data_IF_892821868864
#
_entry.id   IF_892821868864
#
_cell.length_a   1.000
_cell.length_b   1.000
_cell.length_c   1.000
_cell.angle_alpha   90.00
_cell.angle_beta   90.00
_cell.angle_gamma   90.00
#
_symmetry.space_group_name_H-M   'P 1'
#
loop_
_entity.id
_entity.type
_entity.pdbx_description
1 polymer ?
#
# COMPACT_ATOMS: atom_id res chain seq x y z
N UNK A 1 -17.06 72.52 11.38
CA UNK A 1 -17.10 72.47 9.88
C UNK A 1 -17.31 73.51 9.25
N UNK A 2 -16.69 73.32 8.26
CA UNK A 2 -15.86 72.44 7.36
C UNK A 2 -14.30 73.28 7.63
N UNK A 3 -13.26 72.00 7.13
CA UNK A 3 -13.10 72.01 5.48
C UNK A 3 -12.13 73.50 4.95
N UNK A 4 -10.97 73.30 4.44
CA UNK A 4 -10.23 71.75 4.12
C UNK A 4 -8.41 72.78 3.52
N UNK A 5 -7.81 71.85 3.35
CA UNK A 5 -6.44 71.82 2.42
C UNK A 5 -5.18 71.92 3.26
N UNK A 6 -4.27 71.50 2.48
CA UNK A 6 -2.48 71.86 2.55
C UNK A 6 -1.42 70.82 2.56
N UNK A 7 -0.41 71.01 1.49
CA UNK A 7 0.45 70.30 2.12
C UNK A 7 2.03 70.87 1.98
N UNK A 8 3.00 70.47 2.74
CA UNK A 8 4.82 70.19 1.74
C UNK A 8 5.57 69.88 2.93
N UNK A 9 6.37 68.96 2.64
CA UNK A 9 8.11 69.05 2.37
C UNK A 9 8.46 68.94 3.57
N UNK A 10 9.44 67.49 4.11
CA UNK A 10 10.99 67.35 4.04
C UNK A 10 12.11 67.68 4.57
N UNK A 11 13.61 67.12 5.10
CA UNK A 11 14.41 66.96 5.01
C UNK A 11 15.73 67.06 6.60
N UNK A 12 16.45 66.28 6.22
CA UNK A 12 17.61 65.87 7.12
C UNK A 12 17.70 64.70 7.55
N UNK A 13 19.41 63.95 6.83
CA UNK A 13 20.96 64.06 7.53
C UNK A 13 20.90 64.15 9.38
N UNK A 14 21.87 63.29 9.34
CA UNK A 14 23.08 62.39 8.96
C UNK A 14 23.37 61.63 9.98
N UNK A 15 24.39 60.23 10.70
CA UNK A 15 25.68 60.21 9.56
C UNK A 15 25.96 58.55 10.20
N UNK A 16 26.87 57.82 9.09
CA UNK A 16 27.28 56.59 10.10
C UNK A 16 28.33 55.90 9.14
N UNK A 17 29.96 55.66 8.93
CA UNK A 17 30.46 54.58 8.66
C UNK A 17 31.18 53.62 9.80
N UNK A 18 32.01 52.45 9.41
CA UNK A 18 31.55 51.20 8.46
C UNK A 18 32.22 50.17 9.07
N UNK A 19 31.63 49.11 8.76
CA UNK A 19 32.29 47.88 9.11
C UNK A 19 32.60 46.50 8.73
N UNK A 20 33.52 45.97 8.99
CA UNK A 20 34.59 44.90 8.37
C UNK A 20 33.60 44.11 7.71
N UNK A 21 34.01 43.87 6.32
CA UNK A 21 33.89 42.59 5.73
C UNK A 21 34.68 41.28 6.61
N UNK A 22 33.90 39.91 6.71
CA UNK A 22 34.26 38.60 6.55
C UNK A 22 33.40 37.25 5.67
N UNK A 23 33.69 36.65 5.26
CA UNK A 23 33.66 36.10 3.59
C UNK A 23 32.44 35.26 3.91
N UNK A 24 31.27 34.90 3.01
CA UNK A 24 30.52 34.23 2.46
C UNK A 24 31.14 32.65 3.25
N UNK A 25 29.40 32.21 3.97
CA UNK A 25 28.76 30.83 3.84
C UNK A 25 27.69 30.75 2.63
N UNK A 26 28.45 29.66 1.87
CA UNK A 26 27.49 29.36 0.60
C UNK A 26 25.92 29.39 1.31
N UNK A 27 24.84 29.56 0.16
CA UNK A 27 23.61 29.60 0.98
C UNK A 27 23.15 28.10 0.76
N UNK A 28 22.67 27.52 1.55
CA UNK A 28 21.44 26.24 1.67
C UNK A 28 20.40 27.35 0.80
N UNK A 29 20.25 25.87 0.19
CA UNK A 29 18.69 26.25 -0.81
C UNK A 29 17.56 26.18 0.29
N UNK A 30 17.01 27.04 0.75
CA UNK A 30 15.86 27.16 1.93
C UNK A 30 14.64 27.11 0.74
N UNK A 31 14.09 26.13 0.46
CA UNK A 31 12.93 25.91 -0.29
C UNK A 31 11.83 26.66 0.74
N UNK A 32 11.09 27.74 0.03
CA UNK A 32 10.19 28.13 1.03
C UNK A 32 9.14 27.62 1.17
N UNK A 33 8.60 27.47 2.34
CA UNK A 33 7.02 26.46 2.57
C UNK A 33 5.85 27.47 2.27
N UNK A 34 5.07 26.43 1.46
CA UNK A 34 3.37 26.43 1.33
C UNK A 34 2.59 26.00 2.74
N UNK A 35 1.89 26.46 2.71
CA UNK A 35 0.52 25.80 3.88
C UNK A 35 0.39 24.75 3.38
N UNK A 36 -0.62 24.45 4.71
CA UNK A 36 -0.28 22.86 4.95
C UNK A 36 -1.75 22.12 3.72
N UNK A 37 -1.13 21.33 2.31
CA UNK A 37 -2.04 20.71 2.22
C UNK A 37 -1.99 18.95 3.10
N UNK A 38 -2.79 19.03 3.95
CA UNK A 38 -3.08 17.95 4.67
C UNK A 38 -3.56 16.69 4.06
N UNK A 39 -2.90 15.97 2.88
CA UNK A 39 -3.05 14.84 2.49
C UNK A 39 -2.15 13.79 3.18
N UNK A 40 -2.76 12.96 3.74
CA UNK A 40 -1.76 11.65 4.51
C UNK A 40 -1.48 11.03 3.49
N UNK A 41 -0.24 11.15 3.09
CA UNK A 41 0.82 9.93 2.43
C UNK A 41 1.46 9.56 3.01
N UNK A 42 0.68 8.18 3.71
CA UNK A 42 1.40 6.81 4.63
C UNK A 42 2.50 6.29 4.13
N UNK A 43 3.99 6.57 4.18
CA UNK A 43 4.88 5.18 3.51
C UNK A 43 3.80 3.49 3.80
N UNK A 44 4.14 3.09 2.79
CA UNK A 44 3.86 1.34 2.50
C UNK A 44 5.24 0.61 2.77
N UNK A 45 5.26 -0.37 3.91
CA UNK A 45 6.90 -1.14 3.33
C UNK A 45 6.55 -1.95 2.33
N UNK A 46 7.29 -2.36 1.69
CA UNK A 46 6.95 -3.46 0.37
C UNK A 46 7.89 -4.18 0.52
N UNK A 47 7.72 -5.73 0.42
CA UNK A 47 8.27 -6.94 0.25
C UNK A 47 8.34 -7.59 -1.21
N UNK A 48 9.52 -7.78 -0.88
CA UNK A 48 9.66 -8.52 -2.65
C UNK A 48 9.16 -9.46 -2.48
N UNK A 49 8.51 -10.10 -3.77
CA UNK A 49 8.34 -11.69 -3.90
C UNK A 49 9.59 -12.63 -4.12
N UNK A 50 10.11 -13.41 -3.50
CA UNK A 50 11.14 -14.46 -3.28
C UNK A 50 10.22 -15.65 -3.77
N UNK A 51 11.12 -16.62 -3.89
CA UNK A 51 10.48 -18.07 -4.22
C UNK A 51 10.65 -18.40 -2.51
N UNK A 52 9.42 -19.52 -2.12
CA UNK A 52 9.41 -19.56 -0.63
C UNK A 52 10.50 -20.51 -0.01
N UNK A 53 11.87 -20.67 -0.56
CA UNK A 53 12.66 -21.54 0.20
C UNK A 53 13.80 -21.37 0.47
N UNK A 54 13.84 -21.37 2.01
CA UNK A 54 14.87 -20.90 2.96
C UNK A 54 15.84 -22.54 2.76
N UNK A 55 17.07 -22.07 1.53
CA UNK A 55 18.07 -22.56 1.41
C UNK A 55 19.61 -22.14 2.42
N UNK A 56 19.53 -23.69 3.23
CA UNK A 56 20.75 -22.80 4.54
C UNK A 56 21.90 -23.25 4.31
N UNK A 57 22.35 -24.07 3.18
CA UNK A 57 24.09 -23.98 2.32
C UNK A 57 25.07 -23.21 2.61
N UNK A 58 24.44 -21.41 2.32
CA UNK A 58 25.24 -20.25 2.55
C UNK A 58 25.86 -20.37 4.25
N UNK A 59 26.77 -20.68 4.07
CA UNK A 59 27.99 -20.65 5.44
C UNK A 59 28.73 -19.31 4.92
N UNK A 60 28.82 -18.40 6.08
CA UNK A 60 29.45 -17.09 5.90
C UNK A 60 31.01 -17.51 6.39
N UNK A 61 31.84 -17.63 5.15
CA UNK A 61 33.22 -17.95 5.42
C UNK A 61 34.01 -16.32 6.25
N UNK A 62 33.88 -16.40 7.38
CA UNK A 62 34.03 -15.03 8.13
C UNK A 62 35.94 -15.00 7.37
N UNK A 63 36.39 -14.00 6.94
CA UNK A 63 37.78 -14.36 6.49
C UNK A 63 38.18 -13.72 7.66
N UNK A 64 38.89 -13.80 9.02
CA UNK A 64 39.62 -12.67 10.02
C UNK A 64 41.23 -13.40 9.55
N UNK A 65 41.89 -12.02 9.57
CA UNK A 65 43.12 -11.81 9.47
C UNK A 65 43.82 -12.64 10.73
N UNK A 66 45.18 -13.38 10.51
CA UNK A 66 46.01 -14.50 10.96
C UNK A 66 46.38 -13.82 12.65
N UNK A 67 45.75 -14.07 13.61
CA UNK A 67 46.84 -13.69 14.71
C UNK A 67 46.51 -14.34 16.51
N UNK A 68 47.50 -14.94 16.88
CA UNK A 68 46.87 -15.38 18.71
C UNK A 68 45.80 -16.27 19.19
N UNK A 69 46.40 -17.70 19.51
CA UNK A 69 46.13 -18.28 20.81
C UNK A 69 44.48 -18.71 20.70
N UNK A 70 44.30 -19.83 20.97
CA UNK A 70 43.42 -20.65 21.87
C UNK A 70 43.17 -20.78 23.38
N UNK A 71 41.62 -20.35 23.25
CA UNK A 71 41.37 -20.93 24.84
C UNK A 71 40.01 -21.50 24.30
N UNK A 72 40.04 -22.51 25.31
CA UNK A 72 38.57 -23.26 25.28
C UNK A 72 37.75 -22.94 26.60
N UNK A 73 36.29 -22.72 26.54
CA UNK A 73 35.43 -22.28 27.73
C UNK A 73 34.02 -23.54 26.97
N UNK A 74 33.32 -24.13 27.88
CA UNK A 74 32.68 -25.05 27.85
C UNK A 74 31.16 -24.82 28.51
N UNK A 75 30.24 -25.31 28.05
CA UNK A 75 28.94 -25.65 28.57
C UNK A 75 28.92 -24.03 29.41
N UNK A 76 27.14 -23.86 28.79
CA UNK A 76 26.43 -22.84 29.39
C UNK A 76 24.80 -22.02 28.68
N UNK A 77 24.27 -22.99 29.29
CA UNK A 77 22.75 -23.22 29.44
C UNK A 77 22.07 -22.29 28.00
N UNK A 78 20.30 -22.92 28.02
CA UNK A 78 19.50 -22.69 26.51
C UNK A 78 18.95 -21.23 26.81
N UNK A 79 19.52 -20.20 26.39
CA UNK A 79 19.04 -18.98 26.06
C UNK A 79 19.35 -19.37 24.58
N UNK A 80 19.17 -18.43 23.67
CA UNK A 80 18.42 -17.03 24.41
C UNK A 80 17.13 -17.22 22.86
N UNK A 81 16.38 -17.90 21.60
CA UNK A 81 15.69 -18.41 20.72
C UNK A 81 14.49 -17.57 20.82
N UNK A 82 13.80 -17.47 22.04
CA UNK A 82 12.67 -16.73 22.29
C UNK A 82 13.06 -15.03 22.30
N UNK A 83 14.60 -15.09 23.03
CA UNK A 83 14.80 -13.57 23.28
C UNK A 83 15.45 -12.94 21.67
N UNK A 84 15.90 -13.44 20.87
CA UNK A 84 16.16 -13.08 19.36
C UNK A 84 14.52 -12.84 18.63
N UNK A 85 13.16 -13.74 19.03
CA UNK A 85 12.41 -13.26 18.54
C UNK A 85 11.82 -12.12 19.03
N UNK A 86 11.88 -11.87 20.34
CA UNK A 86 11.48 -10.53 21.04
C UNK A 86 12.38 -9.48 20.19
N UNK A 87 13.26 -9.18 20.45
CA UNK A 87 14.46 -8.07 19.95
C UNK A 87 14.00 -8.35 18.27
N UNK A 88 13.99 -9.09 17.63
CA UNK A 88 13.77 -8.54 16.31
C UNK A 88 11.96 -8.84 15.85
N UNK A 89 11.39 -8.72 16.81
CA UNK A 89 10.07 -8.27 16.79
C UNK A 89 9.81 -6.96 17.55
N UNK A 90 10.80 -6.40 18.20
CA UNK A 90 10.75 -5.26 18.86
C UNK A 90 11.54 -4.13 17.76
N UNK A 91 12.60 -4.75 16.60
CA UNK A 91 13.19 -3.96 16.20
C UNK A 91 12.31 -3.62 14.61
N UNK A 92 11.49 -4.63 14.21
CA UNK A 92 10.21 -4.52 13.89
C UNK A 92 9.11 -3.39 14.35
N UNK A 93 8.50 -3.31 15.79
CA UNK A 93 7.88 -2.49 16.28
C UNK A 93 8.59 -1.32 16.18
N UNK A 94 9.82 -0.77 16.37
CA UNK A 94 10.39 0.64 15.68
C UNK A 94 10.11 0.88 14.66
N UNK A 95 10.60 0.40 13.87
CA UNK A 95 10.81 0.55 12.30
C UNK A 95 8.97 0.55 12.01
N UNK A 96 8.19 0.15 11.62
CA UNK A 96 6.64 0.27 12.07
C UNK A 96 6.04 1.40 12.54
N UNK A 97 6.42 1.28 13.58
CA UNK A 97 6.47 3.05 14.37
C UNK A 97 7.06 3.94 13.93
N UNK A 98 7.93 4.08 12.99
CA UNK A 98 8.85 5.29 13.46
C UNK A 98 7.99 5.54 12.13
N UNK A 99 7.72 4.73 10.76
CA UNK A 99 7.29 4.82 9.41
C UNK A 99 5.73 4.84 9.45
N UNK A 100 4.93 4.82 10.54
CA UNK A 100 3.33 4.70 10.54
C UNK A 100 2.71 3.89 9.20
N UNK A 101 3.49 2.75 9.19
CA UNK A 101 3.06 1.97 8.11
C UNK A 101 1.53 1.21 8.19
N UNK A 102 1.25 1.05 7.24
CA UNK A 102 -0.24 0.31 7.30
C UNK A 102 0.51 -0.93 6.16
N UNK A 103 0.26 -1.99 6.84
CA UNK A 103 1.21 -3.41 5.82
C UNK A 103 -0.02 -3.66 4.93
N UNK A 104 0.47 -4.00 4.26
CA UNK A 104 -0.59 -4.53 2.81
C UNK A 104 -0.13 -5.62 2.12
N UNK A 105 -0.44 -6.76 2.62
CA UNK A 105 0.45 -8.26 1.69
C UNK A 105 0.28 -8.38 0.23
N UNK A 106 1.29 -8.11 -0.71
CA UNK A 106 1.51 -7.77 -2.08
C UNK A 106 1.10 -9.28 -2.69
N UNK A 107 1.68 -9.21 -4.13
CA UNK A 107 1.32 -10.68 -5.04
C UNK A 107 0.01 -10.32 -5.76
N UNK A 108 0.16 -10.61 -7.08
CA UNK A 108 -0.72 -10.61 -7.81
C UNK A 108 -1.43 -12.38 -8.41
N UNK A 109 -1.16 -13.17 -7.32
CA UNK A 109 -1.74 -14.19 -7.15
C UNK A 109 -2.60 -15.01 -6.50
N UNK A 110 -3.10 -13.60 -5.73
CA UNK A 110 -4.59 -13.31 -4.82
C UNK A 110 -5.55 -13.60 -5.52
N UNK A 111 -5.56 -12.87 -7.00
CA UNK A 111 -6.82 -13.26 -7.77
C UNK A 111 -7.06 -14.46 -8.36
N UNK A 112 -6.56 -15.71 -7.52
CA UNK A 112 -6.88 -17.23 -7.91
C UNK A 112 -6.40 -17.66 -6.02
N UNK A 113 -6.56 -16.74 -4.83
CA UNK A 113 -6.27 -17.28 -3.80
C UNK A 113 -8.10 -17.83 -3.40
N UNK A 114 -8.06 -18.75 -2.65
CA UNK A 114 -9.19 -19.54 -1.72
C UNK A 114 -8.64 -19.36 -0.45
N UNK A 115 -9.60 -19.14 0.51
CA UNK A 115 -9.32 -19.21 1.97
C UNK A 115 -9.90 -20.60 2.39
N UNK A 116 -8.50 -21.41 3.34
CA UNK A 116 -9.30 -22.66 3.51
C UNK A 116 -9.90 -22.68 4.98
N UNK A 117 -11.11 -22.14 4.60
CA UNK A 117 -12.15 -22.11 6.16
C UNK A 117 -12.96 -23.14 6.50
N UNK A 118 -14.02 -23.09 6.98
CA UNK A 118 -15.10 -24.61 7.26
C UNK A 118 -15.79 -24.61 5.88
N UNK A 119 -16.23 -23.45 5.30
CA UNK A 119 -17.09 -23.79 4.18
C UNK A 119 -16.47 -24.16 2.75
N UNK A 120 -15.06 -24.45 3.16
CA UNK A 120 -14.33 -24.78 2.08
C UNK A 120 -13.46 -26.50 2.19
N UNK A 121 -13.88 -27.30 1.59
CA UNK A 121 -14.02 -28.87 1.87
C UNK A 121 -13.24 -29.24 0.66
N UNK A 122 -12.07 -28.75 0.34
CA UNK A 122 -11.08 -29.04 -0.43
C UNK A 122 -9.58 -29.40 0.35
N UNK A 123 -8.73 -29.67 -0.36
CA UNK A 123 -7.25 -29.56 -0.05
C UNK A 123 -6.89 -28.20 0.06
N UNK A 124 -6.08 -27.78 1.08
CA UNK A 124 -6.36 -26.29 0.77
C UNK A 124 -4.28 -26.30 0.39
N UNK A 125 -4.11 -26.56 -1.17
CA UNK A 125 -2.93 -26.71 -1.60
C UNK A 125 -2.23 -25.01 -1.97
N UNK A 126 -0.92 -25.10 -1.81
CA UNK A 126 -0.28 -24.26 -2.05
C UNK A 126 -0.32 -23.57 -3.84
N UNK A 127 0.21 -22.39 -4.34
CA UNK A 127 0.09 -21.90 -5.42
C UNK A 127 1.12 -22.81 -6.37
N UNK A 128 1.10 -23.16 -7.21
CA UNK A 128 2.11 -24.02 -7.74
C UNK A 128 1.99 -23.10 -9.85
N UNK A 129 3.43 -22.86 -9.69
CA UNK A 129 3.91 -22.33 -11.30
C UNK A 129 3.70 -23.33 -12.61
N UNK A 130 2.68 -22.48 -13.32
CA UNK A 130 2.65 -23.33 -14.43
C UNK A 130 1.98 -21.96 -15.63
N UNK A 131 2.60 -22.30 -16.55
CA UNK A 131 2.81 -21.22 -17.57
C UNK A 131 1.85 -21.15 -18.63
N UNK A 132 0.64 -22.09 -18.25
CA UNK A 132 -0.55 -22.14 -19.30
C UNK A 132 -1.43 -21.60 -18.13
N UNK A 133 -1.38 -21.21 -17.20
CA UNK A 133 -2.55 -20.24 -15.98
C UNK A 133 -2.05 -18.46 -16.37
N UNK A 134 -3.23 -18.05 -16.10
CA UNK A 134 -3.05 -16.71 -15.98
C UNK A 134 -2.17 -16.15 -14.94
N UNK A 135 -1.56 -15.24 -15.19
CA UNK A 135 -0.62 -15.07 -14.13
C UNK A 135 0.72 -15.95 -14.22
N UNK A 136 1.03 -17.08 -14.67
CA UNK A 136 1.86 -17.71 -14.43
C UNK A 136 1.72 -19.80 -13.17
N UNK A 137 0.64 -18.95 -12.49
CA UNK A 137 0.17 -19.96 -11.24
C UNK A 137 -1.62 -20.72 -11.37
N UNK A 138 -1.47 -21.14 -11.07
CA UNK A 138 -2.57 -22.47 -10.63
C UNK A 138 -3.13 -21.14 -9.71
N UNK A 139 -4.30 -21.64 -9.72
CA UNK A 139 -5.32 -21.76 -7.70
C UNK A 139 -4.62 -21.54 -6.86
N UNK A 140 -4.22 -21.26 -5.53
CA UNK A 140 -3.63 -21.70 -4.63
C UNK A 140 -4.88 -21.51 -3.06
N UNK A 141 -3.99 -21.80 -1.94
CA UNK A 141 -5.06 -21.86 -0.94
C UNK A 141 -4.44 -20.70 -0.13
N UNK A 142 -4.88 -20.68 1.08
CA UNK A 142 -4.41 -19.62 2.10
C UNK A 142 -4.96 -20.96 3.43
N UNK A 143 -3.41 -21.83 4.03
CA UNK A 143 -4.15 -22.63 5.13
C UNK A 143 -4.33 -20.89 6.54
N UNK A 144 -5.49 -22.15 7.05
CA UNK A 144 -5.82 -20.70 7.83
C UNK A 144 -4.67 -20.24 8.94
N UNK A 145 -4.08 -21.96 9.81
CA UNK A 145 -2.78 -21.79 10.57
C UNK A 145 -2.07 -20.65 9.96
N UNK A 146 -2.01 -20.35 8.84
CA UNK A 146 -0.90 -19.40 7.99
C UNK A 146 -1.08 -17.83 8.42
N UNK A 147 -2.99 -17.79 8.41
CA UNK A 147 -3.22 -16.33 8.81
C UNK A 147 -3.15 -16.07 9.90
N UNK A 148 -3.53 -17.40 11.17
CA UNK A 148 -2.75 -17.13 12.32
C UNK A 148 -1.33 -16.30 12.73
N UNK A 149 -0.27 -17.09 11.87
CA UNK A 149 0.75 -16.98 12.13
C UNK A 149 1.04 -15.40 11.74
N UNK A 150 0.48 -14.57 10.89
CA UNK A 150 0.68 -13.53 10.48
C UNK A 150 -0.52 -12.88 11.31
N UNK A 151 -1.07 -13.18 11.77
CA UNK A 151 -1.99 -12.16 12.75
C UNK A 151 -1.17 -11.98 13.96
N UNK A 152 -0.22 -13.02 14.48
CA UNK A 152 0.17 -12.77 15.17
C UNK A 152 0.77 -11.76 15.34
N UNK A 153 2.17 -11.80 14.10
CA UNK A 153 3.08 -10.73 13.70
C UNK A 153 2.40 -9.18 13.69
N UNK A 154 1.06 -8.98 12.78
CA UNK A 154 0.75 -8.03 13.26
C UNK A 154 -0.23 -7.56 14.09
N UNK A 155 -0.41 -8.46 15.22
CA UNK A 155 -0.43 -7.76 16.38
C UNK A 155 1.25 -7.62 17.48
N UNK A 156 2.13 -8.13 17.02
CA UNK A 156 3.14 -7.93 17.64
C UNK A 156 4.41 -6.83 17.24
N UNK A 157 4.18 -6.81 15.82
CA UNK A 157 4.34 -5.29 15.29
C UNK A 157 3.48 -4.21 15.47
N UNK A 158 2.25 -4.32 15.37
CA UNK A 158 1.39 -2.88 15.76
C UNK A 158 0.98 -2.24 13.98
N UNK A 159 0.82 -3.25 13.36
CA UNK A 159 0.82 -2.80 12.05
C UNK A 159 -0.70 -2.93 11.65
N UNK A 160 -1.59 -2.06 11.04
CA UNK A 160 -3.02 -1.82 10.50
C UNK A 160 -2.74 -2.20 9.30
N UNK A 161 -3.52 -3.84 9.18
CA UNK A 161 -4.10 -4.39 8.01
C UNK A 161 -4.89 -4.37 7.30
N UNK A 162 -4.72 -3.65 5.74
CA UNK A 162 -5.45 -3.93 4.87
C UNK A 162 -5.20 -5.08 3.73
N UNK A 163 -6.53 -6.18 4.04
CA UNK A 163 -6.39 -7.14 2.97
C UNK A 163 -7.13 -6.69 1.74
N UNK A 164 -6.27 -7.48 0.85
CA UNK A 164 -7.47 -7.64 -0.87
C UNK A 164 -7.74 -8.91 -0.93
N UNK A 165 -9.20 -9.05 -1.27
CA UNK A 165 -10.03 -10.06 -1.03
C UNK A 165 -9.86 -10.60 -2.70
N UNK A 166 -9.93 -11.80 -3.26
CA UNK A 166 -9.83 -12.62 -4.06
C UNK A 166 -11.66 -11.82 -5.21
N UNK A 167 -11.82 -10.75 -6.20
CA UNK A 167 -12.97 -9.78 -6.51
C UNK A 167 -13.28 -11.01 -7.95
N UNK A 168 -12.00 -12.01 -8.44
CA UNK A 168 -12.34 -13.11 -9.81
C UNK A 168 -13.08 -14.01 -9.19
N UNK A 169 -13.13 -14.55 -7.90
CA UNK A 169 -14.22 -16.23 -7.42
C UNK A 169 -15.62 -15.75 -7.91
N UNK A 170 -15.64 -17.33 -8.96
CA UNK A 170 -17.03 -17.04 -9.54
C UNK A 170 -17.36 -16.16 -10.72
N UNK A 171 -16.61 -15.63 -11.32
CA UNK A 171 -16.66 -14.47 -12.48
C UNK A 171 -16.01 -15.62 -13.97
N UNK A 172 -16.90 -15.14 -14.97
CA UNK A 172 -16.65 -15.80 -16.24
C UNK A 172 -15.68 -14.84 -16.90
N UNK A 173 -14.39 -15.86 -17.34
CA UNK A 173 -13.37 -14.59 -17.98
C UNK A 173 -12.76 -14.82 -19.40
N UNK A 174 -13.40 -13.88 -20.05
CA UNK A 174 -13.35 -13.98 -21.68
C UNK A 174 -12.22 -13.17 -22.26
N UNK A 175 -11.24 -13.48 -22.49
CA UNK A 175 -9.70 -12.18 -22.82
C UNK A 175 -9.36 -11.58 -22.13
N UNK A 176 -9.03 -10.31 -21.84
CA UNK A 176 -8.73 -9.50 -20.72
C UNK A 176 -10.47 -8.61 -20.23
N UNK A 177 -11.41 -9.46 -20.37
CA UNK A 177 -12.86 -8.95 -19.38
C UNK A 177 -13.51 -10.22 -18.41
N UNK A 178 -13.61 -9.74 -16.87
CA UNK A 178 -14.08 -10.89 -16.19
C UNK A 178 -16.15 -10.36 -16.05
N UNK A 179 -16.69 -11.11 -15.82
CA UNK A 179 -17.91 -10.95 -16.53
C UNK A 179 -19.23 -11.68 -15.19
N UNK A 180 -20.28 -11.51 -14.92
CA UNK A 180 -20.68 -12.43 -13.98
C UNK A 180 -21.16 -11.64 -12.33
N UNK A 181 -21.75 -12.10 -11.61
CA UNK A 181 -21.38 -11.86 -10.06
C UNK A 181 -20.30 -12.31 -9.59
N UNK A 182 -19.66 -11.38 -8.56
CA UNK A 182 -18.61 -12.15 -7.54
C UNK A 182 -19.75 -13.16 -6.72
N UNK A 183 -18.95 -14.33 -6.67
CA UNK A 183 -19.12 -15.21 -5.72
C UNK A 183 -18.26 -14.84 -4.20
N UNK A 184 -18.94 -14.40 -3.16
CA UNK A 184 -18.65 -14.16 -2.08
C UNK A 184 -18.60 -14.70 -0.83
N UNK A 185 -18.87 -16.25 -1.34
CA UNK A 185 -18.69 -17.23 0.12
C UNK A 185 -17.71 -17.22 0.77
N UNK A 186 -16.65 -17.50 -0.18
CA UNK A 186 -15.41 -17.75 0.46
C UNK A 186 -14.83 -16.47 1.44
N UNK A 187 -15.21 -15.44 0.95
CA UNK A 187 -14.49 -14.48 1.78
C UNK A 187 -15.49 -13.82 2.33
N UNK A 188 -16.93 -13.59 2.68
CA UNK A 188 -17.64 -13.89 3.78
C UNK A 188 -17.47 -15.22 4.53
N UNK A 189 -16.89 -16.17 4.26
CA UNK A 189 -16.17 -17.28 5.39
C UNK A 189 -14.98 -17.00 5.86
N UNK A 190 -14.40 -16.01 5.33
CA UNK A 190 -12.76 -15.57 5.69
C UNK A 190 -12.90 -14.92 6.88
N UNK A 191 -13.94 -13.43 6.09
CA UNK A 191 -14.07 -12.10 7.20
C UNK A 191 -14.77 -12.53 8.44
N UNK A 192 -15.96 -13.73 8.51
CA UNK A 192 -16.44 -14.61 9.73
C UNK A 192 -15.87 -14.81 10.68
N UNK A 193 -14.29 -15.54 10.45
CA UNK A 193 -13.20 -16.70 10.77
C UNK A 193 -12.23 -15.74 11.68
N UNK A 194 -12.19 -13.89 10.62
CA UNK A 194 -11.37 -12.91 11.62
C UNK A 194 -12.08 -12.66 12.59
N UNK A 195 -13.03 -12.06 12.74
CA UNK A 195 -14.23 -12.09 13.42
C UNK A 195 -14.35 -12.87 14.75
N UNK A 196 -14.66 -13.62 14.72
CA UNK A 196 -14.86 -15.09 15.76
C UNK A 196 -13.33 -15.10 16.28
N UNK A 197 -12.20 -14.96 15.34
CA UNK A 197 -10.87 -15.01 16.35
C UNK A 197 -10.47 -13.54 16.80
N UNK A 198 -11.43 -12.43 16.96
CA UNK A 198 -11.18 -11.29 17.55
C UNK A 198 -9.58 -10.57 16.60
N UNK A 199 -9.37 -10.86 15.09
CA UNK A 199 -8.58 -10.49 14.67
C UNK A 199 -8.83 -8.78 13.89
N UNK A 200 -7.92 -8.11 14.49
CA UNK A 200 -8.09 -6.73 13.86
C UNK A 200 -7.89 -6.12 12.66
N UNK A 201 -8.67 -6.16 11.29
CA UNK A 201 -8.31 -5.85 10.40
C UNK A 201 -8.54 -4.27 9.75
N UNK A 202 -7.92 -3.25 9.39
CA UNK A 202 -8.40 -2.46 9.32
C UNK A 202 -8.74 -2.18 7.92
N UNK A 203 -8.89 -2.35 7.26
CA UNK A 203 -9.83 -2.76 5.68
C UNK A 203 -9.65 -3.53 4.79
N UNK A 204 -10.79 -3.78 4.34
CA UNK A 204 -11.03 -4.70 3.44
C UNK A 204 -11.27 -3.98 2.12
N UNK A 205 -10.57 -4.99 0.79
CA UNK A 205 -10.65 -3.90 -0.85
C UNK A 205 -10.97 -5.32 -2.01
N UNK A 206 -11.38 -4.77 -2.74
CA UNK A 206 -11.86 -6.11 -3.93
C UNK A 206 -10.50 -6.23 -4.63
N UNK A 207 -10.06 -7.19 -5.06
CA UNK A 207 -8.65 -6.99 -5.77
C UNK A 207 -9.03 -8.15 -6.74
N UNK A 208 -8.29 -8.09 -8.18
CA UNK A 208 -7.00 -7.31 -8.72
C UNK A 208 -7.10 -5.88 -8.89
N UNK A 209 -6.36 -5.26 -9.78
CA UNK A 209 -6.31 -3.94 -10.34
C UNK A 209 -6.85 -4.20 -11.76
N UNK A 210 -8.33 -4.09 -11.54
CA UNK A 210 -9.53 -4.40 -12.29
C UNK A 210 -10.24 -3.20 -13.35
N UNK A 211 -9.68 -1.81 -12.43
CA UNK A 211 -10.07 -0.41 -13.36
C UNK A 211 -9.42 -0.32 -14.64
N UNK A 212 -10.31 0.44 -15.04
CA UNK A 212 -9.71 0.73 -16.43
C UNK A 212 -9.73 0.17 -17.62
N UNK A 213 -8.47 -0.34 -17.98
CA UNK A 213 -7.78 -1.44 -19.05
C UNK A 213 -8.04 -3.01 -18.20
N UNK A 214 -7.70 -2.68 -16.94
CA UNK A 214 -7.00 -3.51 -15.75
C UNK A 214 -5.55 -4.02 -15.77
N UNK A 215 -5.02 -4.91 -15.42
CA UNK A 215 -3.80 -5.33 -15.58
C UNK A 215 -4.08 -6.79 -15.74
N UNK A 216 -3.83 -7.27 -16.98
CA UNK A 216 -4.55 -8.49 -17.55
C UNK A 216 -5.95 -8.91 -17.76
N UNK A 217 -6.62 -8.54 -16.77
CA UNK A 217 -7.86 -8.69 -16.28
C UNK A 217 -8.75 -6.96 -16.13
N UNK A 218 -9.91 -6.74 -16.86
CA UNK A 218 -10.40 -5.74 -16.55
C UNK A 218 -12.15 -6.21 -16.24
N UNK A 219 -12.32 -5.49 -15.81
CA UNK A 219 -14.38 -5.38 -14.93
C UNK A 219 -14.96 -3.99 -15.30
N UNK A 220 -16.31 -3.80 -15.76
CA UNK A 220 -17.11 -3.05 -15.93
C UNK A 220 -17.40 -2.22 -14.43
N UNK A 221 -17.52 -0.96 -14.52
CA UNK A 221 -18.00 -0.17 -13.75
C UNK A 221 -19.41 -0.86 -12.63
N UNK A 222 -20.40 -1.21 -13.68
CA UNK A 222 -21.62 -1.39 -12.91
C UNK A 222 -21.11 -3.14 -12.26
N UNK A 223 -20.19 -3.87 -12.68
CA UNK A 223 -20.67 -5.09 -12.12
C UNK A 223 -19.71 -5.08 -10.57
N UNK A 224 -18.69 -4.08 -10.86
CA UNK A 224 -17.70 -4.33 -9.82
C UNK A 224 -18.21 -2.86 -8.69
N UNK A 225 -19.09 -1.86 -9.07
CA UNK A 225 -20.30 -1.74 -8.48
C UNK A 225 -20.81 -2.40 -7.21
N UNK A 226 -21.58 -3.48 -7.95
CA UNK A 226 -22.32 -4.27 -7.45
C UNK A 226 -21.45 -5.19 -6.56
N UNK A 227 -20.63 -5.62 -6.68
CA UNK A 227 -19.03 -6.63 -6.48
C UNK A 227 -18.82 -5.86 -4.66
N UNK A 228 -18.88 -4.52 -5.14
CA UNK A 228 -18.48 -3.50 -3.52
C UNK A 228 -19.39 -3.42 -2.99
N UNK A 229 -20.65 -3.41 -3.58
CA UNK A 229 -21.84 -3.41 -2.56
C UNK A 229 -21.82 -4.25 -1.64
N UNK A 230 -21.94 -5.61 -2.96
CA UNK A 230 -21.95 -7.27 -1.85
C UNK A 230 -20.90 -7.04 -1.00
N UNK A 231 -19.48 -6.55 -1.09
CA UNK A 231 -18.64 -6.89 -0.10
C UNK A 231 -19.11 -5.77 1.17
N UNK A 232 -19.32 -4.37 1.01
CA UNK A 232 -19.85 -3.64 2.07
C UNK A 232 -20.91 -4.40 2.74
N UNK A 233 -22.22 -4.94 2.29
CA UNK A 233 -23.06 -5.49 3.04
C UNK A 233 -22.67 -6.64 3.99
N UNK A 234 -21.56 -7.59 2.94
CA UNK A 234 -20.82 -8.50 4.61
C UNK A 234 -19.98 -7.74 5.12
N UNK A 235 -19.22 -6.62 5.29
CA UNK A 235 -18.68 -6.09 6.37
C UNK A 235 -19.62 -5.66 7.15
N UNK A 236 -20.76 -5.34 6.83
CA UNK A 236 -21.64 -3.99 7.72
C UNK A 236 -21.89 -5.40 8.84
N UNK A 237 -22.67 -6.40 8.00
CA UNK A 237 -23.17 -7.49 8.83
C UNK A 237 -22.31 -8.38 9.60
N UNK A 238 -21.22 -8.92 9.61
CA UNK A 238 -20.37 -9.42 10.16
C UNK A 238 -19.61 -8.44 11.20
N UNK A 239 -19.45 -7.59 11.02
CA UNK A 239 -18.89 -6.51 11.86
C UNK A 239 -20.34 -6.19 12.96
N UNK A 240 -21.20 -6.53 12.60
CA UNK A 240 -22.32 -5.45 13.42
C UNK A 240 -22.44 -5.35 15.05
N UNK A 241 -21.80 -6.59 15.76
CA UNK A 241 -21.56 -6.34 17.37
C UNK A 241 -20.50 -5.49 17.30
N UNK A 242 -19.76 -5.35 16.59
CA UNK A 242 -18.62 -4.41 16.69
C UNK A 242 -17.81 -3.17 16.71
N UNK A 243 -18.15 -2.78 17.23
CA UNK A 243 -17.87 -0.66 17.32
C UNK A 243 -17.31 -0.01 16.37
N UNK A 244 -15.58 -1.03 16.33
CA UNK A 244 -14.56 -0.35 15.24
C UNK A 244 -14.83 -1.05 14.09
N UNK A 245 -15.54 -0.82 13.07
CA UNK A 245 -16.04 -1.27 11.75
C UNK A 245 -14.73 -0.88 10.72
N UNK A 246 -14.33 -2.39 10.09
CA UNK A 246 -13.09 -1.73 9.16
C UNK A 246 -13.32 -0.77 7.90
N UNK A 247 -13.00 -0.19 7.53
CA UNK A 247 -13.01 0.45 5.86
C UNK A 247 -13.27 -0.23 4.85
N UNK A 248 -14.08 0.21 4.10
CA UNK A 248 -14.31 -1.13 2.89
C UNK A 248 -13.51 -0.09 1.37
N UNK A 249 -12.66 -0.57 1.00
CA UNK A 249 -11.44 -0.03 0.07
C UNK A 249 -11.54 -0.28 -1.60
N UNK A 250 -11.83 0.95 -2.34
CA UNK A 250 -11.51 0.12 -3.53
C UNK A 250 -11.22 1.46 -5.21
N UNK A 251 -11.13 1.44 -6.25
CA UNK A 251 -10.69 0.25 -6.70
C UNK A 251 -9.14 -0.52 -6.55
N UNK A 252 -8.58 -0.13 -6.14
CA UNK A 252 -6.79 -0.65 -5.88
C UNK A 252 -6.68 -0.95 -7.48
N UNK A 253 -6.31 -0.26 -8.39
CA UNK A 253 -5.93 -0.11 -9.51
C UNK A 253 -5.33 0.85 -9.94
N UNK A 254 -4.93 1.08 -11.12
CA UNK A 254 -4.26 2.36 -11.93
C UNK A 254 -5.53 3.18 -12.30
N UNK A 255 -5.43 4.64 -12.06
CA UNK A 255 -6.17 6.11 -12.27
C UNK A 255 -6.81 5.65 -13.75
N UNK A 256 -8.19 5.38 -14.13
CA UNK A 256 -8.80 5.81 -15.04
C UNK A 256 -9.96 6.61 -14.83
N UNK A 257 -10.10 8.47 -15.46
CA UNK A 257 -10.69 9.00 -15.08
C UNK A 257 -12.47 9.22 -15.43
N UNK A 258 -12.53 8.01 -16.13
CA UNK A 258 -13.85 7.96 -17.02
C UNK A 258 -14.38 6.47 -15.72
N UNK A 259 -13.67 5.53 -15.64
CA UNK A 259 -13.41 4.70 -14.65
C UNK A 259 -14.26 4.75 -13.89
N UNK A 260 -13.22 5.56 -13.14
CA UNK A 260 -13.21 5.88 -11.56
C UNK A 260 -14.21 7.06 -11.61
N UNK A 261 -14.82 7.73 -12.06
CA UNK A 261 -15.88 9.04 -11.93
C UNK A 261 -17.42 8.20 -12.32
N UNK A 262 -17.13 7.06 -12.93
CA UNK A 262 -18.54 5.99 -13.45
C UNK A 262 -18.73 5.34 -12.05
N UNK A 263 -17.50 4.57 -11.46
CA UNK A 263 -17.76 3.90 -10.13
C UNK A 263 -17.66 4.93 -9.12
N UNK A 264 -16.92 6.00 -8.70
CA UNK A 264 -17.92 6.70 -7.49
C UNK A 264 -19.36 6.92 -7.57
N UNK A 265 -19.24 7.50 -8.82
CA UNK A 265 -20.98 7.87 -9.23
C UNK A 265 -21.96 6.39 -8.80
N UNK A 266 -21.67 5.22 -8.84
CA UNK A 266 -22.20 4.30 -9.14
C UNK A 266 -21.95 3.76 -7.34
N UNK A 267 -21.29 3.98 -6.73
CA UNK A 267 -21.39 3.31 -5.38
C UNK A 267 -21.29 4.63 -4.40
N UNK A 268 -21.45 5.49 -4.81
CA UNK A 268 -21.49 7.17 -3.72
C UNK A 268 -21.29 7.52 -2.60
N UNK A 269 -22.17 7.18 -1.25
CA UNK A 269 -21.80 7.45 -0.30
C UNK A 269 -21.66 6.06 0.38
N UNK A 270 -21.35 4.98 -0.25
CA UNK A 270 -20.74 3.52 0.16
C UNK A 270 -19.36 3.74 0.53
N UNK A 271 -18.48 4.63 -0.44
CA UNK A 271 -16.89 4.39 -0.41
C UNK A 271 -16.35 5.42 0.78
N UNK A 272 -15.56 4.59 1.84
CA UNK A 272 -14.64 5.34 3.00
C UNK A 272 -13.42 5.40 2.31
N UNK A 273 -12.98 4.92 1.23
CA UNK A 273 -11.38 5.24 0.58
C UNK A 273 -11.60 4.75 -0.92
N UNK A 274 -10.94 5.87 -2.02
CA UNK A 274 -10.65 5.24 -3.26
C UNK A 274 -9.13 5.05 -2.95
N UNK A 275 -8.83 4.31 -3.64
CA UNK A 275 -7.42 4.16 -3.91
C UNK A 275 -7.10 3.93 -5.03
N UNK A 276 -6.18 4.55 -5.51
CA UNK A 276 -5.18 4.09 -6.90
C UNK A 276 -3.53 3.75 -7.20
N UNK A 277 -3.32 3.53 -7.76
CA UNK A 277 -1.65 2.40 -7.39
C UNK A 277 -0.78 3.81 -8.91
N UNK A 278 0.36 3.91 -8.25
CA UNK A 278 1.10 4.82 -8.98
C UNK A 278 2.83 3.87 -9.29
N UNK A 279 3.58 3.90 -10.14
CA UNK A 279 4.39 3.52 -11.06
C UNK A 279 5.14 4.59 -11.74
N UNK A 280 5.65 5.75 -10.99
CA UNK A 280 5.89 6.99 -11.82
C UNK A 280 7.34 6.96 -13.02
N UNK A 281 7.98 5.97 -12.60
CA UNK A 281 9.06 5.66 -13.75
C UNK A 281 8.81 4.98 -14.84
N UNK A 282 7.53 3.97 -14.86
CA UNK A 282 7.51 3.15 -15.93
C UNK A 282 8.12 1.52 -15.75
N UNK A 283 8.06 1.15 -16.72
CA UNK A 283 8.56 -0.34 -16.34
C UNK A 283 10.20 -0.68 -16.17
N UNK A 284 10.11 -1.40 -15.41
CA UNK A 284 11.54 -1.96 -14.61
C UNK A 284 12.87 -2.33 -15.30
N UNK A 285 12.25 -2.60 -17.33
CA UNK A 285 13.07 -2.66 -18.42
C UNK A 285 13.51 -1.64 -18.84
N UNK A 286 13.25 -0.50 -18.51
CA UNK A 286 13.35 0.82 -19.74
C UNK A 286 14.95 1.50 -19.42
N UNK A 287 15.84 1.61 -20.20
CA UNK A 287 17.09 2.20 -20.26
C UNK A 287 16.99 3.04 -19.60
N UNK A 288 15.96 4.18 -19.38
CA UNK A 288 16.13 5.66 -19.06
C UNK A 288 15.50 5.55 -17.77
N UNK A 289 15.72 4.79 -16.80
CA UNK A 289 15.15 4.75 -15.21
C UNK A 289 15.91 5.81 -14.50
N UNK A 290 17.19 5.58 -14.69
CA UNK A 290 18.54 7.02 -14.32
C UNK A 290 17.89 8.18 -14.45
N UNK A 291 17.58 8.47 -15.76
CA UNK A 291 17.45 9.79 -15.88
C UNK A 291 16.49 10.18 -15.46
N UNK A 292 14.77 9.56 -15.73
CA UNK A 292 14.05 9.64 -15.48
C UNK A 292 13.82 9.92 -13.87
N UNK A 293 14.42 9.45 -12.67
CA UNK A 293 14.04 9.18 -11.71
C UNK A 293 15.31 10.99 -11.18
N UNK A 294 16.11 11.39 -11.67
CA UNK A 294 16.63 12.93 -12.10
C UNK A 294 15.76 13.90 -12.38
N UNK A 295 15.42 13.92 -13.54
CA UNK A 295 13.83 14.56 -13.93
C UNK A 295 13.09 15.42 -13.27
N UNK A 296 12.64 16.16 -12.45
CA UNK A 296 11.37 16.84 -11.68
C UNK A 296 10.53 16.98 -12.71
N UNK A 297 10.29 16.88 -14.27
CA UNK A 297 9.42 17.23 -14.83
C UNK A 297 9.01 15.83 -15.32
N UNK A 298 9.61 14.79 -15.34
CA UNK A 298 9.09 13.70 -15.45
C UNK A 298 8.16 13.03 -13.89
N UNK A 299 8.79 13.45 -12.95
CA UNK A 299 8.01 13.21 -11.76
C UNK A 299 6.78 13.78 -11.40
N UNK A 300 6.92 14.89 -11.50
CA UNK A 300 5.46 16.08 -11.83
C UNK A 300 4.48 15.93 -12.47
N UNK A 301 4.89 14.28 -13.02
CA UNK A 301 3.53 14.22 -13.90
C UNK A 301 2.35 13.42 -12.82
N UNK A 302 3.07 12.80 -12.15
CA UNK A 302 1.88 12.00 -11.14
C UNK A 302 1.15 13.37 -10.71
N UNK A 303 1.66 13.99 -10.60
CA UNK A 303 0.46 15.72 -9.91
C UNK A 303 -1.18 15.51 -10.44
N UNK A 304 -0.34 15.34 -11.97
CA UNK A 304 -2.36 15.24 -12.97
C UNK A 304 -2.64 14.08 -12.38
N UNK A 305 -2.60 13.08 -12.12
CA UNK A 305 -3.34 11.60 -11.35
C UNK A 305 -3.83 12.20 -9.47
N UNK A 306 -3.32 13.02 -9.01
CA UNK A 306 -3.65 12.96 -7.80
C UNK A 306 -4.73 14.05 -7.26
N UNK A 307 -4.48 15.75 -8.50
CA UNK A 307 -5.39 16.21 -9.27
C UNK A 307 -7.04 15.79 -9.82
N UNK A 308 -6.56 14.99 -10.82
CA UNK A 308 -7.65 14.02 -11.08
C UNK A 308 -8.66 13.23 -10.16
N UNK A 309 -8.19 13.07 -9.13
CA UNK A 309 -8.84 12.28 -8.16
C UNK A 309 -9.31 12.68 -6.96
N UNK A 310 -8.87 13.96 -6.79
CA UNK A 310 -9.07 14.91 -6.41
C UNK A 310 -10.63 15.60 -6.79
N UNK A 311 -10.01 15.96 -7.50
CA UNK A 311 -11.35 16.61 -8.49
C UNK A 311 -12.88 16.02 -8.53
N UNK A 312 -12.33 14.71 -9.20
CA UNK A 312 -13.57 14.00 -9.51
C UNK A 312 -14.43 13.46 -7.95
N UNK A 313 -13.45 13.43 -6.47
CA UNK A 313 -14.29 13.04 -5.64
C UNK A 313 -15.11 14.31 -5.37
N UNK A 314 -14.09 15.51 -5.10
CA UNK A 314 -15.00 16.84 -4.67
C UNK A 314 -16.26 17.22 -5.75
N UNK A 315 -16.02 16.87 -7.04
CA UNK A 315 -17.16 16.37 -7.81
C UNK A 315 -18.47 15.71 -7.78
N UNK A 316 -17.98 15.31 -6.80
CA UNK A 316 -19.17 13.81 -6.65
C UNK A 316 -19.56 14.05 -4.88
N UNK A 317 -18.67 14.81 -3.98
CA UNK A 317 -19.70 15.43 -2.86
C UNK A 317 -19.73 14.13 -1.84
N UNK A 318 -19.03 13.31 -2.46
CA UNK A 318 -18.54 11.96 -1.38
C UNK A 318 -17.56 12.49 -0.27
N UNK A 319 -18.02 11.61 0.76
CA UNK A 319 -16.81 11.59 2.23
C UNK A 319 -15.70 10.81 1.97
N UNK A 320 -15.62 9.42 0.73
CA UNK A 320 -14.71 9.19 0.51
C UNK A 320 -13.33 9.86 0.98
N UNK A 321 -12.14 9.67 1.27
CA UNK A 321 -10.86 10.07 1.11
C UNK A 321 -9.83 9.21 0.06
N UNK A 322 -8.99 9.85 -0.86
CA UNK A 322 -8.20 9.49 -1.66
C UNK A 322 -6.88 9.00 -1.29
N UNK A 323 -6.41 7.72 -0.96
CA UNK A 323 -5.35 7.08 -0.86
C UNK A 323 -4.18 6.54 -1.83
N UNK A 324 -2.99 6.22 -2.03
CA UNK A 324 -2.34 5.55 -2.79
C UNK A 324 -2.42 4.88 -2.20
N UNK A 325 -3.21 3.14 -3.12
CA UNK A 325 -3.52 1.77 -2.51
C UNK A 325 -2.23 0.93 -2.78
N UNK A 326 -1.13 1.72 -3.74
CA UNK A 326 -0.09 0.75 -3.97
C UNK A 326 1.12 1.76 -4.57
N UNK A 327 2.70 2.07 -4.61
CA UNK A 327 3.40 2.97 -5.02
C UNK A 327 4.48 1.76 -5.21
N UNK A 328 5.36 2.07 -6.19
CA UNK A 328 6.80 1.38 -6.31
C UNK A 328 7.26 2.91 -7.13
N UNK A 329 8.49 2.87 -7.41
CA UNK A 329 9.26 4.09 -8.65
C UNK A 329 9.09 3.43 -10.51
N UNK A 330 9.11 2.26 -10.08
CA UNK A 330 9.19 1.22 -11.29
C UNK A 330 8.44 -0.23 -11.31
N UNK A 331 7.13 -0.54 -12.18
CA UNK A 331 6.51 -1.99 -12.33
C UNK A 331 7.64 -2.93 -12.95
N UNK A 332 7.46 -3.99 -12.74
CA UNK A 332 7.83 -5.39 -13.19
C UNK A 332 9.26 -4.96 -13.61
N UNK A 333 10.16 -5.32 -12.35
CA UNK A 333 11.43 -5.90 -12.24
C UNK A 333 11.55 -7.01 -12.65
N UNK A 334 12.79 -7.69 -13.38
CA UNK A 334 13.38 -9.09 -13.45
C UNK A 334 14.87 -8.27 -12.86
N UNK A 335 15.68 -9.11 -11.86
CA UNK A 335 17.24 -8.52 -11.70
C UNK A 335 17.54 -9.86 -12.77
N UNK A 336 18.09 -9.71 -13.90
CA UNK A 336 19.12 -10.74 -14.18
C UNK A 336 20.25 -10.95 -13.97
#
# INVERSE_FOLDING_TARGET
MPSQRGEFSRQGHQQSLPLRLHPEIPRQCQCPNPFPLLGMVRPTANGTDGDGHFDRSDRYDTVFPKGASSQVCKIGETESVFGQEEEEAKLWREEVSRMGVSSRAFSPLKDKLIYGTEDYHLPCTPFVKDASEMFGFTQGCLPLKRWDELNYFFKKSGAKIIFGLNALAGKTIHGNSATGPWNSTNAESFIRYNVRNGYTIHGWELRNELSGSGVGISIKTDQYASDFAALRDIVYNEYADIDSKPLVIAPRGFFDSTWFREFISKSGKALDVVTHHIYNLGPGVDEHLVERIQDPSFLDKEASTFSGLKNILASKGTSATAWVGESGGAYNRIWN
#
